data_IF_971903710506
#
_entry.id   IF_971903710506
#
_cell.length_a   1.000
_cell.length_b   1.000
_cell.length_c   1.000
_cell.angle_alpha   90.00
_cell.angle_beta   90.00
_cell.angle_gamma   90.00
#
_symmetry.space_group_name_H-M   'P 1'
#
loop_
_entity.id
_entity.type
_entity.pdbx_description
1 polymer ?
#
# COMPACT_ATOMS: atom_id res chain seq x y z
N UNK A 1 -9.71 9.29 -35.61
CA UNK A 1 -10.07 7.42 -34.69
C UNK A 1 -8.81 7.19 -34.23
N UNK A 2 -7.29 7.51 -34.69
CA UNK A 2 -6.59 7.34 -33.97
C UNK A 2 -5.88 7.72 -32.89
N UNK A 3 -5.77 9.33 -32.45
CA UNK A 3 -6.23 10.14 -31.29
C UNK A 3 -6.49 9.47 -30.30
N UNK A 4 -7.85 8.60 -30.25
CA UNK A 4 -8.57 8.05 -28.69
C UNK A 4 -7.93 6.87 -28.57
N UNK A 5 -7.38 5.88 -29.51
CA UNK A 5 -6.68 4.51 -28.51
C UNK A 5 -5.23 4.62 -28.17
N UNK A 6 -4.85 5.91 -28.71
CA UNK A 6 -3.29 6.17 -27.96
C UNK A 6 -3.44 7.27 -26.43
N UNK A 7 -4.71 7.63 -26.21
CA UNK A 7 -4.95 8.36 -24.85
C UNK A 7 -5.70 7.53 -23.98
N UNK A 8 -5.93 6.64 -24.45
CA UNK A 8 -6.48 5.32 -23.80
C UNK A 8 -5.92 4.10 -23.06
N UNK A 9 -4.47 3.88 -24.25
CA UNK A 9 -3.42 3.14 -23.45
C UNK A 9 -2.41 3.94 -23.23
N UNK A 10 -2.31 5.21 -23.41
CA UNK A 10 -1.79 5.66 -22.21
C UNK A 10 -2.11 5.78 -20.49
N UNK A 11 -3.48 5.93 -20.31
CA UNK A 11 -4.43 6.27 -18.87
C UNK A 11 -4.25 4.43 -18.59
N UNK A 12 -4.28 3.67 -19.40
CA UNK A 12 -4.13 2.33 -18.79
C UNK A 12 -2.70 2.20 -18.55
N UNK A 13 -1.98 2.39 -19.01
CA UNK A 13 -0.35 2.43 -18.52
C UNK A 13 -0.61 3.44 -17.34
N UNK A 14 -0.60 4.02 -17.60
CA UNK A 14 -0.03 5.34 -16.30
C UNK A 14 -0.99 4.64 -14.73
N UNK A 15 -2.37 4.52 -14.88
CA UNK A 15 -3.28 3.62 -13.78
C UNK A 15 -2.28 2.50 -13.29
N UNK A 16 -1.94 1.77 -14.40
CA UNK A 16 -1.07 0.41 -14.09
C UNK A 16 0.15 0.72 -13.43
N UNK A 17 1.14 1.69 -13.51
CA UNK A 17 2.29 2.37 -13.70
C UNK A 17 2.18 3.04 -11.52
N UNK A 18 1.05 3.22 -11.29
CA UNK A 18 0.55 4.03 -9.99
C UNK A 18 0.43 2.69 -9.34
N UNK A 19 -0.23 1.73 -9.55
CA UNK A 19 -0.56 0.86 -8.83
C UNK A 19 0.63 -0.06 -8.21
N UNK A 20 1.65 -0.02 -9.53
CA UNK A 20 2.52 -0.76 -8.95
C UNK A 20 3.62 -0.13 -7.84
N UNK A 21 3.77 1.48 -8.25
CA UNK A 21 4.77 2.65 -7.52
C UNK A 21 4.00 2.29 -5.77
N UNK A 22 2.45 2.14 -5.57
CA UNK A 22 1.89 2.04 -4.51
C UNK A 22 2.34 0.48 -3.96
N UNK A 23 2.22 -0.36 -4.62
CA UNK A 23 2.47 -1.50 -4.10
C UNK A 23 3.74 -1.59 -3.43
N UNK A 24 5.39 -0.78 -4.41
CA UNK A 24 6.41 -1.04 -4.05
C UNK A 24 6.91 -0.47 -2.83
N UNK A 25 6.31 0.70 -2.77
CA UNK A 25 6.09 1.30 -1.04
C UNK A 25 5.87 0.81 0.37
N UNK A 26 4.96 -0.17 -0.40
CA UNK A 26 4.65 -0.65 0.80
C UNK A 26 5.08 -2.33 1.02
N UNK A 27 5.50 -3.05 -0.24
CA UNK A 27 6.41 -3.97 0.17
C UNK A 27 7.59 -3.83 0.51
N UNK A 28 8.38 -2.55 1.09
CA UNK A 28 9.35 -2.42 1.44
C UNK A 28 9.33 -2.14 2.88
N UNK A 29 8.48 -1.47 3.32
CA UNK A 29 8.13 -1.48 4.64
C UNK A 29 7.66 -3.16 5.38
N UNK A 30 7.07 -3.61 4.58
CA UNK A 30 6.10 -5.43 4.88
C UNK A 30 7.50 -5.97 5.08
N UNK A 31 8.05 -5.85 4.26
CA UNK A 31 9.48 -6.60 4.19
C UNK A 31 9.97 -6.29 5.17
N UNK A 32 10.69 -5.23 5.75
CA UNK A 32 11.33 -4.94 6.96
C UNK A 32 10.75 -5.41 8.53
N UNK A 33 9.45 -4.92 8.16
CA UNK A 33 8.61 -5.87 9.48
C UNK A 33 8.78 -7.21 9.18
N UNK A 34 8.60 -7.48 8.06
CA UNK A 34 8.85 -9.20 8.43
C UNK A 34 9.81 -10.01 9.21
N UNK A 35 11.46 -8.87 8.82
CA UNK A 35 12.47 -9.42 9.17
C UNK A 35 12.60 -8.91 10.40
N UNK A 36 12.52 -7.54 10.38
CA UNK A 36 12.61 -6.43 11.93
C UNK A 36 11.82 -7.60 13.32
N UNK A 37 10.53 -7.82 13.18
CA UNK A 37 9.29 -8.75 14.35
C UNK A 37 10.48 -9.77 14.58
N UNK A 38 10.84 -11.12 14.21
CA UNK A 38 10.68 -11.84 14.46
C UNK A 38 12.73 -12.22 14.80
N UNK A 39 13.53 -11.05 14.38
CA UNK A 39 14.39 -10.57 14.99
C UNK A 39 14.12 -10.44 16.42
N UNK A 40 13.58 -9.03 16.94
CA UNK A 40 12.98 -8.29 18.33
C UNK A 40 12.42 -9.53 19.20
N UNK A 41 11.25 -10.38 18.69
CA UNK A 41 10.39 -11.17 18.99
C UNK A 41 11.67 -12.89 19.73
N UNK A 42 12.86 -12.61 19.10
CA UNK A 42 14.13 -13.49 19.24
C UNK A 42 14.35 -12.95 20.52
N UNK A 43 14.81 -11.98 20.19
CA UNK A 43 15.80 -11.05 21.66
C UNK A 43 14.75 -11.02 22.82
N UNK A 44 13.82 -10.80 22.29
CA UNK A 44 12.67 -10.88 23.69
C UNK A 44 12.49 -12.27 24.57
N UNK A 45 12.64 -13.02 23.72
CA UNK A 45 12.52 -14.61 24.46
C UNK A 45 13.72 -14.89 24.70
N UNK A 46 14.88 -14.61 24.64
CA UNK A 46 16.22 -14.65 25.37
C UNK A 46 16.47 -13.77 26.43
N UNK A 47 15.63 -12.39 26.21
CA UNK A 47 16.28 -11.65 27.78
C UNK A 47 15.18 -11.53 28.69
N UNK A 48 14.42 -11.54 28.48
CA UNK A 48 13.21 -10.73 29.33
C UNK A 48 11.61 -11.58 29.22
N UNK A 49 11.39 -12.28 30.78
CA UNK A 49 10.04 -13.21 30.72
C UNK A 49 8.80 -11.77 29.94
N UNK A 50 9.51 -10.70 30.01
CA UNK A 50 8.15 -9.48 29.41
C UNK A 50 7.91 -9.14 28.12
N UNK A 51 7.38 -9.54 27.08
CA UNK A 51 6.62 -9.44 25.48
C UNK A 51 6.58 -7.88 25.34
N UNK A 52 8.20 -7.44 26.01
CA UNK A 52 8.13 -5.67 25.09
C UNK A 52 8.15 -5.71 23.51
N UNK A 53 8.34 -6.56 22.89
CA UNK A 53 8.09 -6.81 21.49
C UNK A 53 7.16 -5.98 20.47
N UNK A 54 5.79 -6.44 21.33
CA UNK A 54 4.18 -6.18 21.03
C UNK A 54 4.34 -4.75 20.42
N UNK A 55 4.96 -4.08 21.25
CA UNK A 55 4.34 -2.85 21.31
C UNK A 55 4.96 -2.53 19.95
N UNK A 56 6.42 -2.21 19.17
CA UNK A 56 6.43 -1.95 18.21
C UNK A 56 5.98 -2.93 17.52
N UNK A 57 5.56 -4.40 17.29
CA UNK A 57 4.73 -4.61 16.76
C UNK A 57 3.38 -4.75 16.61
N UNK A 58 2.49 -4.06 17.22
CA UNK A 58 1.49 -3.55 17.40
C UNK A 58 1.51 -2.44 16.33
N UNK A 59 2.26 -1.61 16.94
CA UNK A 59 1.97 -0.28 16.37
C UNK A 59 2.82 0.10 14.58
N UNK A 60 4.17 -0.92 14.67
CA UNK A 60 4.12 -0.45 13.05
C UNK A 60 3.06 -1.58 12.50
N UNK A 61 2.83 -2.68 12.97
CA UNK A 61 1.70 -3.58 12.10
C UNK A 61 0.51 -2.93 11.80
N UNK A 62 -0.11 -1.87 12.58
CA UNK A 62 -1.39 -0.92 12.16
C UNK A 62 -0.87 0.14 11.02
N UNK A 63 0.45 0.72 11.53
CA UNK A 63 0.70 1.32 9.84
C UNK A 63 0.94 0.81 8.93
N UNK A 64 1.53 -0.82 9.17
CA UNK A 64 1.18 -1.50 7.89
C UNK A 64 0.28 -1.79 7.42
N UNK A 65 -0.84 -2.38 7.97
CA UNK A 65 -2.39 -2.25 7.36
C UNK A 65 -3.08 -1.56 7.04
N UNK A 66 -2.73 0.61 7.41
CA UNK A 66 -3.22 1.10 6.71
C UNK A 66 -2.40 1.24 5.34
N UNK A 67 -1.35 0.92 5.52
CA UNK A 67 -0.60 1.13 4.14
C UNK A 67 -0.59 0.15 3.30
N UNK A 68 -0.96 -1.44 4.01
CA UNK A 68 -1.59 -1.74 2.81
C UNK A 68 -3.01 -2.58 2.32
N UNK A 69 -3.77 -1.41 3.26
CA UNK A 69 -5.36 -0.87 2.55
C UNK A 69 -5.06 -0.03 1.35
N UNK A 70 -4.61 1.13 1.69
CA UNK A 70 -3.90 1.76 0.82
C UNK A 70 -3.30 1.56 -0.44
N UNK A 71 -2.27 0.50 -0.09
CA UNK A 71 -1.75 -0.01 -1.68
C UNK A 71 -2.44 -1.09 -2.22
N UNK A 72 -3.24 -1.47 -1.62
CA UNK A 72 -4.31 -2.30 -2.56
C UNK A 72 -5.61 -1.55 -3.23
N UNK A 73 -5.69 -0.91 -2.92
CA UNK A 73 -6.98 0.20 -3.73
C UNK A 73 -7.51 0.35 -2.95
N UNK A 74 -7.78 -0.13 -1.42
CA UNK A 74 -8.92 0.44 -0.47
C UNK A 74 -8.61 1.20 0.20
N UNK A 75 -9.17 2.17 -0.17
CA UNK A 75 -9.10 3.50 0.23
C UNK A 75 -10.46 3.46 1.34
N UNK A 76 -9.83 3.47 2.86
CA UNK A 76 -11.34 3.40 3.46
C UNK A 76 -12.46 3.96 3.32
N UNK A 77 -11.78 5.48 3.48
CA UNK A 77 -12.98 6.64 3.15
C UNK A 77 -13.08 7.13 1.52
N UNK A 78 -12.56 6.59 0.46
CA UNK A 78 -12.68 7.11 -0.86
C UNK A 78 -12.74 5.88 -1.95
N UNK A 79 -13.26 5.01 -1.87
CA UNK A 79 -13.28 3.63 -2.84
C UNK A 79 -12.94 3.99 -4.90
N UNK A 80 -12.13 3.02 -4.91
CA UNK A 80 -12.16 2.97 -6.13
C UNK A 80 -13.13 3.84 -7.68
N UNK A 81 -14.60 4.02 -6.96
CA UNK A 81 -15.57 4.61 -7.57
C UNK A 81 -15.38 6.59 -8.08
N UNK A 82 -14.75 6.41 -6.94
CA UNK A 82 -14.48 8.10 -7.21
C UNK A 82 -13.14 8.63 -7.99
N UNK A 83 -12.37 7.95 -8.24
CA UNK A 83 -11.39 7.95 -8.96
C UNK A 83 -11.60 7.12 -10.09
N UNK A 84 -12.43 6.87 -10.62
CA UNK A 84 -13.25 6.35 -11.76
C UNK A 84 -14.37 7.53 -12.29
N UNK A 85 -14.75 8.30 -11.46
CA UNK A 85 -15.60 9.50 -11.61
C UNK A 85 -14.73 10.33 -11.95
N UNK A 86 -14.05 10.86 -10.68
CA UNK A 86 -12.88 11.94 -11.46
C UNK A 86 -11.94 11.92 -12.68
N UNK A 87 -12.16 10.81 -13.38
CA UNK A 87 -11.31 10.44 -14.70
C UNK A 87 -12.29 10.61 -15.42
N UNK A 88 -13.11 10.70 -15.81
CA UNK A 88 -14.50 10.42 -16.16
C UNK A 88 -14.75 12.18 -16.81
N UNK A 89 -14.84 12.75 -14.95
CA UNK A 89 -14.36 14.17 -15.32
C UNK A 89 -14.01 14.81 -16.15
N UNK A 90 -12.68 14.83 -16.25
CA UNK A 90 -11.47 15.08 -16.62
C UNK A 90 -11.30 14.95 -17.93
N UNK A 91 -12.10 13.73 -18.59
CA UNK A 91 -12.23 13.45 -19.84
C UNK A 91 -13.47 14.04 -20.51
N UNK A 92 -14.57 14.57 -20.28
CA UNK A 92 -15.44 14.75 -20.38
C UNK A 92 -15.41 16.51 -20.79
N UNK A 93 -14.36 17.39 -19.79
CA UNK A 93 -13.70 18.90 -20.09
C UNK A 93 -12.59 18.62 -21.47
#
# INVERSE_FOLDING_TARGET
MESNFTNDQNYKYKKAKKKVQAIKGFYGNALAYCIVIPVLAYINYRTTDFPWAIFPALGWGFGLLINGLCAYGYNPLFGKNWEERKIKEFMQE
#
